data_IF_233744279251
#
_entry.id   IF_233744279251
#
_cell.length_a   1.000
_cell.length_b   1.000
_cell.length_c   1.000
_cell.angle_alpha   90.00
_cell.angle_beta   90.00
_cell.angle_gamma   90.00
#
_symmetry.space_group_name_H-M   'P 1'
#
loop_
_entity.id
_entity.type
_entity.pdbx_description
1 polymer ?
#
# COMPACT_ATOMS: atom_id res chain seq x y z
N UNK A 1 -7.41 28.98 -3.99
CA UNK A 1 -6.19 28.07 -2.92
C UNK A 1 -6.32 26.99 -3.11
N UNK A 2 -6.00 26.26 -3.62
CA UNK A 2 -5.71 24.49 -4.30
C UNK A 2 -5.65 23.34 -3.14
N UNK A 3 -6.71 23.05 -2.30
CA UNK A 3 -6.75 21.87 -1.33
C UNK A 3 -5.36 21.22 -1.90
N UNK A 4 -4.49 20.85 -0.43
CA UNK A 4 -3.59 20.09 -0.57
C UNK A 4 -4.06 18.52 0.66
N UNK A 5 -5.12 18.41 0.85
CA UNK A 5 -5.27 17.20 1.30
C UNK A 5 -5.41 16.01 0.44
N UNK A 6 -5.65 16.24 -1.00
CA UNK A 6 -5.10 15.11 -1.88
C UNK A 6 -3.87 14.28 -2.29
N UNK A 7 -2.81 15.17 -2.00
CA UNK A 7 -1.11 14.73 -2.81
C UNK A 7 -0.63 14.31 -1.16
N UNK A 8 -1.09 13.49 -0.25
CA UNK A 8 -0.43 12.76 0.71
C UNK A 8 0.09 11.87 -0.12
N UNK A 9 1.44 11.19 0.13
CA UNK A 9 2.36 10.06 -0.74
C UNK A 9 1.52 9.14 -0.25
N UNK A 10 0.80 8.15 -1.19
CA UNK A 10 0.51 6.62 -0.54
C UNK A 10 1.60 6.28 -0.08
N UNK A 11 1.68 4.86 0.54
CA UNK A 11 2.43 4.10 1.09
C UNK A 11 3.10 3.65 -0.12
N UNK A 12 2.58 3.19 -0.90
CA UNK A 12 3.29 2.60 -2.20
C UNK A 12 4.32 3.58 -2.95
N UNK A 13 3.71 4.92 -2.62
CA UNK A 13 5.29 6.11 -3.41
C UNK A 13 6.02 5.66 -2.14
N UNK A 14 5.85 5.97 -0.81
CA UNK A 14 6.90 6.11 0.12
C UNK A 14 7.78 4.49 -0.09
N UNK A 15 7.08 4.10 -0.14
CA UNK A 15 8.01 2.44 -0.46
C UNK A 15 8.75 2.56 -1.78
N UNK A 16 8.59 3.20 -2.70
CA UNK A 16 9.15 3.24 -4.23
C UNK A 16 10.01 4.35 -3.96
N UNK A 17 10.23 5.18 -3.58
CA UNK A 17 11.22 6.25 -3.40
C UNK A 17 11.92 5.62 -2.19
N UNK A 18 11.51 5.20 -1.19
CA UNK A 18 13.39 4.08 -0.34
C UNK A 18 13.65 3.37 -1.30
N UNK A 19 12.93 2.74 -2.45
CA UNK A 19 13.38 1.49 -3.66
C UNK A 19 14.60 2.45 -4.05
N UNK A 20 14.15 3.76 -4.66
CA UNK A 20 14.69 4.85 -5.79
C UNK A 20 16.13 5.30 -5.29
N UNK A 21 15.95 5.37 -3.89
CA UNK A 21 17.07 6.39 -3.04
C UNK A 21 18.10 4.80 -2.63
N UNK A 22 17.72 3.77 -2.60
CA UNK A 22 18.99 2.90 -2.07
C UNK A 22 19.31 1.59 -2.99
N UNK A 23 18.03 1.37 -3.98
CA UNK A 23 18.45 0.27 -4.97
C UNK A 23 17.69 0.82 -6.76
N UNK A 24 18.54 2.11 -7.01
CA UNK A 24 18.00 2.64 -8.47
C UNK A 24 18.36 1.62 -9.42
N UNK A 25 19.77 0.77 -9.22
CA UNK A 25 20.21 -0.48 -9.82
C UNK A 25 18.48 -1.81 -10.35
N UNK A 26 18.24 -1.77 -9.02
CA UNK A 26 16.75 -2.88 -9.33
C UNK A 26 15.86 -2.45 -9.90
N UNK A 27 15.63 -0.99 -10.35
CA UNK A 27 13.89 -0.97 -10.79
C UNK A 27 14.50 -0.29 -12.36
N UNK A 28 13.95 -0.86 -13.12
CA UNK A 28 13.88 -1.12 -14.67
C UNK A 28 12.37 -0.58 -15.26
N UNK A 29 12.36 0.67 -15.78
CA UNK A 29 11.00 1.30 -16.59
C UNK A 29 11.15 0.73 -17.78
N UNK A 30 9.48 0.23 -18.19
CA UNK A 30 9.47 -0.55 -19.43
C UNK A 30 9.12 0.67 -20.42
N UNK A 31 8.90 0.55 -21.57
CA UNK A 31 8.90 1.37 -23.04
C UNK A 31 7.19 2.29 -23.03
N UNK A 32 6.57 1.80 -21.68
CA UNK A 32 5.57 1.99 -21.48
C UNK A 32 5.13 2.66 -20.19
N UNK A 33 6.34 3.10 -19.70
CA UNK A 33 7.07 4.27 -18.60
C UNK A 33 6.20 3.31 -16.93
N UNK A 34 5.77 2.00 -17.07
CA UNK A 34 5.83 0.70 -16.07
C UNK A 34 7.01 0.78 -15.51
N UNK A 35 7.12 0.66 -14.36
CA UNK A 35 8.30 0.25 -13.22
C UNK A 35 8.12 -1.22 -12.51
N UNK A 36 9.46 -2.41 -13.02
CA UNK A 36 9.34 -3.28 -12.59
C UNK A 36 10.37 -3.21 -11.62
N UNK A 37 10.55 -4.14 -10.82
CA UNK A 37 11.33 -4.56 -9.66
C UNK A 37 12.06 -5.79 -10.24
N UNK A 38 13.52 -5.42 -10.89
CA UNK A 38 14.36 -6.68 -11.09
C UNK A 38 14.76 -7.71 -9.74
N UNK A 39 14.75 -8.58 -9.21
CA UNK A 39 14.86 -9.12 -7.87
C UNK A 39 15.86 -9.60 -7.83
N UNK A 40 16.79 -10.06 -9.64
CA UNK A 40 17.80 -10.46 -9.23
C UNK A 40 19.21 -9.41 -9.11
N UNK A 41 18.74 -8.20 -9.43
CA UNK A 41 19.26 -6.87 -9.68
C UNK A 41 19.51 -5.91 -8.37
N UNK A 42 18.31 -6.44 -7.19
CA UNK A 42 17.60 -6.57 -5.94
C UNK A 42 19.02 -7.15 -5.03
N UNK A 43 18.66 -8.55 -5.05
CA UNK A 43 19.15 -9.37 -4.51
C UNK A 43 21.24 -9.28 -4.58
N UNK A 44 21.35 -9.15 -5.71
CA UNK A 44 22.94 -8.71 -5.88
C UNK A 44 23.67 -7.45 -5.19
N UNK A 45 22.43 -6.09 -5.17
CA UNK A 45 22.57 -5.13 -4.94
C UNK A 45 22.61 -5.11 -3.31
N UNK A 46 22.05 -6.27 -2.27
CA UNK A 46 22.11 -6.23 -0.91
C UNK A 46 23.00 -7.06 -0.46
N UNK A 47 23.19 -8.37 -1.51
CA UNK A 47 25.20 -8.87 -1.32
C UNK A 47 25.84 -9.28 -2.78
N UNK A 48 26.51 -8.48 -2.71
CA UNK A 48 27.51 -8.36 -3.77
C UNK A 48 28.24 -9.56 -3.80
N UNK A 49 28.54 -10.66 -2.66
CA UNK A 49 29.38 -10.98 -2.45
C UNK A 49 28.88 -12.60 -2.48
N UNK A 50 27.96 -12.29 -2.49
CA UNK A 50 27.06 -13.94 -2.22
C UNK A 50 26.17 -14.34 -3.70
N UNK A 51 27.05 -15.05 -4.87
CA UNK A 51 26.19 -15.23 -6.09
C UNK A 51 25.05 -16.48 -6.06
N UNK A 52 25.00 -17.08 -4.87
CA UNK A 52 23.48 -17.58 -4.39
C UNK A 52 21.91 -16.78 -3.83
N UNK A 53 22.28 -15.83 -4.11
CA UNK A 53 21.46 -14.04 -3.65
C UNK A 53 21.00 -14.29 -2.19
N UNK A 54 20.88 -13.45 -1.51
CA UNK A 54 19.83 -12.80 -0.39
C UNK A 54 18.63 -14.44 -0.36
N UNK A 55 19.16 -15.64 0.29
CA UNK A 55 17.90 -15.87 0.58
C UNK A 55 17.21 -15.57 1.76
N UNK A 56 15.88 -15.11 1.16
CA UNK A 56 14.76 -15.20 2.70
C UNK A 56 14.92 -16.31 2.97
N UNK A 57 15.04 -16.63 3.99
CA UNK A 57 15.33 -17.50 5.07
C UNK A 57 13.81 -17.17 5.85
N UNK A 58 13.06 -17.77 6.08
CA UNK A 58 11.70 -17.31 6.81
C UNK A 58 12.11 -18.06 8.37
N UNK A 59 13.46 -17.95 8.63
CA UNK A 59 14.13 -18.34 9.99
C UNK A 59 13.92 -17.65 10.72
N UNK A 60 12.27 -17.49 11.68
CA UNK A 60 11.54 -17.44 12.57
C UNK A 60 10.38 -18.18 12.92
N UNK A 61 9.96 -17.97 14.26
CA UNK A 61 9.07 -18.40 14.57
C UNK A 61 7.87 -17.44 14.22
N UNK A 62 6.61 -18.37 13.43
CA UNK A 62 5.84 -17.50 12.69
C UNK A 62 4.65 -18.46 12.49
N UNK A 63 3.32 -17.78 12.75
CA UNK A 63 1.76 -18.32 12.72
C UNK A 63 2.04 -18.19 11.79
N UNK A 64 1.80 -19.79 11.18
CA UNK A 64 1.62 -20.36 9.54
C UNK A 64 0.17 -20.92 10.09
N UNK A 65 -0.95 -20.67 8.90
CA UNK A 65 -2.11 -20.80 8.74
C UNK A 65 -2.80 -21.11 7.31
N UNK A 66 -3.55 -22.19 7.03
CA UNK A 66 -4.38 -22.20 5.65
C UNK A 66 -5.24 -21.26 5.29
N UNK A 67 -4.78 -20.16 4.39
CA UNK A 67 -5.02 -19.15 4.05
C UNK A 67 -4.63 -17.61 4.13
N UNK A 68 -3.36 -17.68 5.01
CA UNK A 68 -3.02 -16.42 5.61
C UNK A 68 -2.36 -15.32 4.38
N UNK A 69 -1.81 -16.47 3.22
CA UNK A 69 -1.16 -15.38 2.18
C UNK A 69 -2.24 -14.99 1.30
N UNK A 70 -3.66 -15.63 1.40
CA UNK A 70 -4.58 -14.76 0.08
C UNK A 70 -5.41 -13.93 1.21
N UNK A 71 -5.17 -14.01 2.47
CA UNK A 71 -5.43 -13.03 3.45
C UNK A 71 -4.55 -11.38 3.03
N UNK A 72 -3.12 -12.07 3.41
CA UNK A 72 -2.45 -10.82 3.08
C UNK A 72 -2.48 -10.51 1.65
N UNK A 73 -2.72 -11.20 0.45
CA UNK A 73 -3.13 -10.10 -0.66
C UNK A 73 -4.46 -9.58 -1.10
N UNK A 74 -5.28 -10.09 -0.09
CA UNK A 74 -6.60 -9.07 -0.02
C UNK A 74 -6.39 -7.93 0.45
N UNK A 75 -5.87 -7.86 1.30
CA UNK A 75 -5.60 -6.80 2.24
C UNK A 75 -4.94 -5.57 1.46
N UNK A 76 -4.48 -6.12 0.48
CA UNK A 76 -3.86 -4.93 -0.74
C UNK A 76 -4.49 -4.89 -1.99
N UNK A 77 -5.34 -5.68 -2.15
CA UNK A 77 -6.60 -5.73 -3.28
C UNK A 77 -6.89 -4.10 -3.72
N UNK A 78 -6.84 -2.99 -4.42
CA UNK A 78 -7.16 -1.96 -4.93
C UNK A 78 -8.84 -2.24 -4.81
N UNK A 79 -9.39 -1.00 -3.37
CA UNK A 79 -10.94 -0.65 -3.53
C UNK A 79 -11.65 -0.59 -5.02
N UNK A 80 -12.91 -1.57 -5.19
CA UNK A 80 -13.44 -0.88 -6.21
C UNK A 80 -14.73 -0.19 -6.55
N UNK A 81 -14.89 0.39 -5.03
CA UNK A 81 -15.75 1.24 -4.32
C UNK A 81 -15.52 2.71 -4.40
N UNK A 82 -17.11 3.47 -4.13
CA UNK A 82 -17.10 4.56 -4.01
C UNK A 82 -17.77 4.87 -2.43
N UNK A 83 -17.12 6.11 -1.83
CA UNK A 83 -18.40 6.48 -0.90
C UNK A 83 -18.92 7.69 -1.20
N UNK A 84 -20.36 7.05 -1.26
CA UNK A 84 -21.73 7.99 -1.55
C UNK A 84 -22.02 9.14 -0.13
N UNK A 85 -21.86 10.20 -0.01
CA UNK A 85 -22.51 11.02 0.81
C UNK A 85 -24.34 10.71 1.47
N UNK A 86 -24.39 10.93 2.71
CA UNK A 86 -26.03 10.91 2.80
C UNK A 86 -26.51 11.74 3.62
N UNK A 87 -26.18 13.09 3.29
CA UNK A 87 -26.58 14.02 4.19
C UNK A 87 -28.39 13.92 4.91
N UNK A 88 -29.00 13.32 3.99
CA UNK A 88 -30.51 13.46 4.59
C UNK A 88 -30.52 12.22 5.87
N UNK A 89 -29.73 11.80 5.81
CA UNK A 89 -29.65 10.02 6.75
C UNK A 89 -28.69 10.75 7.57
N UNK A 90 -27.90 12.05 7.77
CA UNK A 90 -26.96 12.33 9.16
C UNK A 90 -27.83 13.56 9.86
N UNK A 91 -27.11 13.12 10.86
CA UNK A 91 -27.11 14.48 11.91
C UNK A 91 -26.25 15.22 11.91
N UNK A 92 -26.48 16.82 12.12
CA UNK A 92 -25.86 17.35 12.29
C UNK A 92 -24.29 17.59 10.77
N UNK A 93 -24.78 17.33 10.13
CA UNK A 93 -23.81 17.08 8.58
C UNK A 93 -22.47 17.98 8.83
N UNK A 94 -22.93 19.27 8.86
CA UNK A 94 -21.40 20.44 8.88
C UNK A 94 -20.77 20.70 10.03
N UNK A 95 -20.86 19.59 11.19
CA UNK A 95 -20.68 20.17 12.74
C UNK A 95 -20.16 19.25 13.85
N UNK A 96 -20.55 17.94 13.28
CA UNK A 96 -20.05 16.56 14.54
C UNK A 96 -18.35 16.45 14.27
N UNK A 97 -18.16 16.63 13.03
CA UNK A 97 -16.87 16.11 13.34
C UNK A 97 -17.22 14.27 12.71
N UNK A 98 -17.66 13.78 13.00
CA UNK A 98 -18.19 11.98 13.22
C UNK A 98 -18.59 11.30 11.81
N UNK A 99 -18.13 10.57 11.57
CA UNK A 99 -17.98 9.58 10.27
C UNK A 99 -18.86 8.32 10.83
N UNK A 100 -20.03 7.90 10.20
CA UNK A 100 -20.63 6.93 10.47
C UNK A 100 -20.43 6.11 8.78
N UNK A 101 -19.69 4.99 8.28
CA UNK A 101 -20.11 4.35 7.13
C UNK A 101 -20.69 2.79 7.26
N UNK A 102 -21.50 2.97 6.19
CA UNK A 102 -22.31 1.58 6.59
C UNK A 102 -21.86 0.51 4.87
N UNK A 103 -21.44 -0.36 5.26
CA UNK A 103 -21.06 -1.46 4.36
C UNK A 103 -19.66 -2.20 4.66
N UNK A 104 -19.48 -3.38 3.95
CA UNK A 104 -18.33 -4.05 4.56
C UNK A 104 -17.37 -3.36 5.20
N UNK A 105 -16.62 -3.54 6.28
CA UNK A 105 -15.51 -3.21 6.85
C UNK A 105 -14.45 -2.96 6.50
N UNK A 106 -13.91 -4.18 5.52
CA UNK A 106 -12.75 -4.09 4.96
C UNK A 106 -12.51 -3.57 3.51
N UNK A 107 -13.80 -3.23 2.96
CA UNK A 107 -13.87 -2.51 2.17
C UNK A 107 -13.54 -0.78 2.81
N UNK A 108 -14.57 -0.27 3.37
CA UNK A 108 -14.67 1.03 4.28
C UNK A 108 -13.10 1.42 4.67
N UNK A 109 -12.31 0.27 4.96
CA UNK A 109 -11.01 0.79 5.94
C UNK A 109 -9.78 1.00 4.57
N UNK A 110 -10.37 0.32 3.58
CA UNK A 110 -9.13 0.37 1.96
C UNK A 110 -9.24 1.99 1.68
N UNK A 111 -11.09 2.21 1.46
CA UNK A 111 -11.30 3.58 1.48
C UNK A 111 -10.75 4.96 2.35
N UNK A 112 -10.74 4.67 3.29
CA UNK A 112 -9.93 5.69 4.32
C UNK A 112 -8.58 5.50 4.57
N UNK A 113 -8.16 4.17 3.87
CA UNK A 113 -6.33 4.00 4.01
C UNK A 113 -5.57 5.48 3.38
N UNK A 114 -6.26 5.81 2.82
CA UNK A 114 -5.28 7.17 1.57
C UNK A 114 -5.12 8.36 2.41
N UNK A 115 -6.19 8.62 3.38
CA UNK A 115 -6.80 9.70 4.24
C UNK A 115 -6.37 9.93 5.68
N UNK A 116 -6.27 8.64 6.11
CA UNK A 116 -5.88 8.44 7.03
C UNK A 116 -4.62 7.96 7.51
N UNK A 117 -3.73 7.33 6.59
CA UNK A 117 -2.48 7.06 6.71
C UNK A 117 -1.69 7.78 7.92
N UNK A 118 -1.23 7.09 8.81
CA UNK A 118 -0.10 7.77 9.69
C UNK A 118 -0.72 8.83 10.48
N UNK A 119 -2.20 8.80 10.49
CA UNK A 119 -2.74 9.43 11.59
C UNK A 119 -3.94 9.14 12.46
#
# INVERSE_FOLDING_TARGET
MSNLILNAPTPNQLKLDILRAHFPQALETDADGRIRINAAALQLALDPSNPAGVQVEEDGYELRWVGKREAYHSAFVPVQKILQPAPEQSQNWDSTGNLLIKGDNLDALRLLRHSYFGK
#
